data_IF_728547356458
#
_entry.id   IF_728547356458
#
_cell.length_a   1.000
_cell.length_b   1.000
_cell.length_c   1.000
_cell.angle_alpha   90.00
_cell.angle_beta   90.00
_cell.angle_gamma   90.00
#
_symmetry.space_group_name_H-M   'P 1'
#
loop_
_entity.id
_entity.type
_entity.pdbx_description
1 polymer ?
#
# COMPACT_ATOMS: atom_id res chain seq x y z
N UNK A 1 16.05 2.77 -1.68
CA UNK A 1 16.12 1.25 -2.42
C UNK A 1 15.39 0.46 -0.74
N UNK A 2 15.01 -0.92 -1.09
CA UNK A 2 14.37 -1.28 0.20
C UNK A 2 14.46 -2.90 -0.45
N UNK A 3 14.83 -3.81 0.70
CA UNK A 3 14.33 -5.12 1.02
C UNK A 3 13.07 -5.35 -0.12
N UNK A 4 12.98 -6.58 -1.21
CA UNK A 4 11.89 -7.16 -1.46
C UNK A 4 11.36 -8.41 -0.71
N UNK A 5 10.00 -8.19 -0.02
CA UNK A 5 9.28 -8.80 0.28
C UNK A 5 7.96 -9.90 -0.53
N UNK A 6 7.75 -10.52 -0.52
CA UNK A 6 6.42 -11.54 -1.19
C UNK A 6 5.34 -10.69 -1.00
N UNK A 7 3.77 -11.34 -1.17
CA UNK A 7 2.71 -11.24 -1.25
C UNK A 7 2.43 -10.72 0.04
N UNK A 8 2.85 -11.71 1.20
CA UNK A 8 2.89 -11.59 2.42
C UNK A 8 3.60 -11.55 3.13
N UNK A 9 4.66 -10.53 3.08
CA UNK A 9 5.53 -9.36 3.49
C UNK A 9 6.69 -10.05 3.97
N UNK A 10 7.26 -11.30 3.69
CA UNK A 10 8.06 -11.93 3.82
C UNK A 10 9.29 -12.06 3.08
N UNK A 11 10.33 -11.92 3.58
CA UNK A 11 11.89 -12.20 2.28
C UNK A 11 12.13 -13.50 2.09
N UNK A 12 12.10 -13.56 0.69
CA UNK A 12 12.59 -14.88 -0.10
C UNK A 12 13.51 -14.52 -0.98
N UNK A 13 14.35 -16.10 -0.63
CA UNK A 13 15.56 -15.48 -1.76
C UNK A 13 15.24 -15.52 -3.03
N UNK A 14 15.66 -14.52 -3.85
CA UNK A 14 16.28 -14.54 -5.13
C UNK A 14 16.45 -15.85 -5.92
N UNK A 15 16.50 -16.45 -7.24
CA UNK A 15 16.75 -17.55 -7.88
C UNK A 15 18.32 -17.21 -7.97
N UNK A 16 19.26 -16.69 -7.21
CA UNK A 16 20.78 -16.74 -7.39
C UNK A 16 21.29 -17.08 -5.77
N UNK A 17 20.15 -16.82 -4.74
CA UNK A 17 20.29 -17.39 -3.40
C UNK A 17 20.79 -15.72 -2.50
N UNK A 18 20.08 -14.73 -3.46
CA UNK A 18 20.61 -13.06 -2.77
C UNK A 18 19.25 -12.86 -2.53
N UNK A 19 19.56 -11.78 -1.19
CA UNK A 19 18.21 -10.94 -0.98
C UNK A 19 17.84 -9.93 -2.07
N UNK A 20 16.24 -9.87 -2.34
CA UNK A 20 15.86 -9.15 -3.43
C UNK A 20 15.45 -7.66 -2.74
N UNK A 21 16.33 -7.30 -3.98
CA UNK A 21 16.03 -5.55 -4.00
C UNK A 21 14.89 -5.12 -4.66
N UNK A 22 13.93 -4.02 -4.05
CA UNK A 22 13.39 -3.20 -4.75
C UNK A 22 13.94 -1.01 -4.79
N UNK A 23 13.43 -0.91 -5.99
CA UNK A 23 13.89 0.36 -6.10
C UNK A 23 12.63 1.29 -6.99
N UNK A 24 12.59 2.51 -6.76
CA UNK A 24 11.41 3.50 -7.72
C UNK A 24 10.47 2.76 -7.34
N UNK A 25 9.33 2.92 -7.90
CA UNK A 25 8.09 2.42 -8.11
C UNK A 25 7.83 1.19 -7.15
N UNK A 26 8.42 0.18 -7.74
CA UNK A 26 7.84 -0.95 -6.69
C UNK A 26 8.81 -0.73 -5.11
N UNK A 27 9.33 -0.01 -4.92
CA UNK A 27 9.62 0.23 -3.59
C UNK A 27 8.41 1.07 -3.03
N UNK A 28 8.46 2.16 -3.38
CA UNK A 28 7.29 2.72 -3.21
C UNK A 28 6.05 2.14 -3.27
N UNK A 29 5.28 1.35 -4.23
CA UNK A 29 4.15 0.41 -3.65
C UNK A 29 4.22 -0.50 -2.33
N UNK A 30 5.63 -1.01 -2.54
CA UNK A 30 5.63 -1.68 -1.26
C UNK A 30 5.66 -0.98 0.41
N UNK A 31 6.45 0.23 0.27
CA UNK A 31 6.27 0.99 1.72
C UNK A 31 4.97 1.25 1.93
N UNK A 32 3.76 1.50 0.82
CA UNK A 32 2.48 2.06 0.35
C UNK A 32 1.94 0.74 1.06
N UNK A 33 1.73 -0.18 0.74
CA UNK A 33 1.32 -1.34 1.11
C UNK A 33 1.58 -1.83 2.48
N UNK A 34 3.07 -1.53 2.97
CA UNK A 34 3.20 -2.34 3.96
C UNK A 34 2.46 -1.49 5.21
N UNK A 35 2.71 0.19 4.98
CA UNK A 35 2.58 0.91 6.10
C UNK A 35 0.57 1.27 5.96
N UNK A 36 0.12 1.07 5.05
CA UNK A 36 -1.57 1.06 4.86
C UNK A 36 -1.95 -0.42 5.57
N UNK A 37 -1.45 -1.61 5.81
CA UNK A 37 -1.89 -2.62 6.44
C UNK A 37 -1.39 -2.50 7.90
N UNK A 38 -0.03 -1.76 7.73
CA UNK A 38 0.38 -1.94 9.48
C UNK A 38 -0.67 -0.88 10.29
N UNK A 39 -1.38 -0.17 9.83
CA UNK A 39 -2.34 1.03 10.22
C UNK A 39 -3.67 0.92 9.95
N UNK A 40 -3.97 0.33 9.28
CA UNK A 40 -5.16 -0.84 9.28
C UNK A 40 -5.29 -1.38 10.27
N UNK A 41 -4.23 -2.58 10.65
CA UNK A 41 -4.37 -3.21 11.52
C UNK A 41 -4.55 -2.82 13.08
N UNK A 42 -4.00 -1.19 13.01
CA UNK A 42 -3.86 -0.95 14.75
C UNK A 42 -5.35 0.28 14.57
N UNK A 43 -5.96 0.11 13.55
CA UNK A 43 -7.55 1.17 13.56
C UNK A 43 -8.65 0.02 13.41
N UNK A 44 -8.70 -0.69 13.11
CA UNK A 44 -9.55 -1.71 12.72
C UNK A 44 -10.63 -2.33 13.93
N UNK A 45 -11.45 -2.67 14.28
CA UNK A 45 -12.21 -2.62 15.62
C UNK A 45 -12.25 -1.41 16.40
N UNK A 46 -11.82 -0.46 16.20
CA UNK A 46 -11.82 0.63 17.01
C UNK A 46 -12.39 2.27 16.28
N UNK A 47 -12.58 2.07 15.33
CA UNK A 47 -13.15 3.01 14.56
C UNK A 47 -13.98 2.44 13.05
N UNK A 48 -15.23 3.03 13.00
CA UNK A 48 -16.01 2.92 11.72
C UNK A 48 -15.12 2.71 10.79
N UNK A 49 -15.71 1.69 9.29
CA UNK A 49 -14.76 1.02 8.18
C UNK A 49 -15.22 2.46 7.41
N UNK A 50 -16.16 3.74 7.79
CA UNK A 50 -16.11 4.98 6.48
C UNK A 50 -14.79 5.63 6.87
N UNK A 51 -14.59 5.84 8.69
CA UNK A 51 -13.57 6.84 9.01
C UNK A 51 -12.47 5.70 8.84
N UNK A 52 -12.55 4.39 9.05
CA UNK A 52 -11.11 4.09 8.55
C UNK A 52 -10.35 4.28 6.92
N UNK A 53 -11.58 4.32 6.07
CA UNK A 53 -11.28 4.57 4.67
C UNK A 53 -10.67 6.13 4.97
N UNK A 54 -10.53 7.21 5.54
CA UNK A 54 -10.69 8.55 5.65
C UNK A 54 -9.21 8.74 6.42
N UNK A 55 -8.97 8.01 7.16
CA UNK A 55 -7.56 7.75 8.02
C UNK A 55 -6.19 6.86 7.06
N UNK A 56 -6.66 6.20 6.57
CA UNK A 56 -5.62 5.29 5.89
C UNK A 56 -5.86 6.47 4.29
N UNK A 57 -6.65 7.13 3.77
CA UNK A 57 -6.20 8.24 2.77
C UNK A 57 -5.51 9.29 3.21
N UNK A 58 -5.51 9.71 4.76
CA UNK A 58 -4.78 10.16 5.10
C UNK A 58 -3.12 9.85 5.24
N UNK A 59 -2.70 8.56 5.54
CA UNK A 59 -2.02 7.89 5.80
C UNK A 59 -0.95 7.27 4.47
N UNK A 60 -1.70 7.29 3.32
CA UNK A 60 -1.34 7.02 2.05
C UNK A 60 -0.82 8.19 1.80
N UNK A 61 -1.28 9.77 1.72
CA UNK A 61 -0.49 10.81 1.34
C UNK A 61 0.70 11.36 2.16
N UNK A 62 0.85 10.42 3.29
CA UNK A 62 2.41 10.86 4.00
C UNK A 62 2.78 10.14 3.34
N UNK A 63 2.77 8.89 2.79
CA UNK A 63 3.57 7.84 2.45
C UNK A 63 3.87 8.50 0.90
N UNK A 64 3.35 8.80 0.39
CA UNK A 64 3.52 10.06 -1.04
C UNK A 64 4.48 10.73 -0.73
N UNK A 65 4.09 11.80 0.12
CA UNK A 65 4.94 12.62 0.81
C UNK A 65 6.28 12.51 1.22
N UNK A 66 6.71 11.37 1.92
CA UNK A 66 7.77 10.77 2.44
C UNK A 66 8.63 10.18 1.54
N UNK A 67 8.18 9.57 0.53
CA UNK A 67 8.84 8.66 -0.54
C UNK A 67 9.15 9.99 -1.63
N UNK A 68 8.93 11.27 -1.33
CA UNK A 68 8.77 12.35 -2.92
C UNK A 68 8.63 11.29 -3.85
N UNK A 69 7.13 11.00 -3.93
CA UNK A 69 6.49 10.62 -5.12
C UNK A 69 5.08 11.31 -5.53
N UNK A 70 5.19 12.90 -5.43
CA UNK A 70 4.05 14.06 -5.42
C UNK A 70 4.03 13.65 -6.69
N UNK A 71 5.01 13.87 -7.52
CA UNK A 71 4.66 14.03 -9.14
C UNK A 71 4.26 12.97 -10.17
N UNK A 72 4.17 11.98 -9.21
CA UNK A 72 4.01 10.67 -10.02
C UNK A 72 2.73 10.28 -9.57
N UNK A 73 2.01 10.31 -8.52
CA UNK A 73 0.87 9.89 -7.87
C UNK A 73 0.16 10.91 -8.34
N UNK A 74 -1.54 10.45 -9.18
CA UNK A 74 -2.18 11.36 -9.54
C UNK A 74 -3.55 11.21 -8.53
N UNK A 75 -3.44 10.17 -7.89
CA UNK A 75 -4.38 10.12 -6.50
C UNK A 75 -4.39 9.09 -5.99
N UNK A 76 -4.86 8.73 -5.00
CA UNK A 76 -5.10 7.05 -4.08
C UNK A 76 -6.81 6.88 -3.71
N UNK A 77 -7.29 5.97 -4.47
CA UNK A 77 -9.00 5.55 -3.95
C UNK A 77 -8.47 4.45 -3.03
N UNK A 78 -9.54 4.41 -1.83
CA UNK A 78 -9.77 3.48 -0.89
C UNK A 78 -11.10 3.27 -0.81
N UNK A 79 -11.29 2.08 -0.57
CA UNK A 79 -12.49 1.69 -0.44
C UNK A 79 -13.00 0.49 -0.33
N UNK A 80 -14.09 0.35 0.37
CA UNK A 80 -14.39 -0.84 1.22
C UNK A 80 -14.69 -1.96 0.17
N UNK A 81 -14.16 -3.38 0.24
CA UNK A 81 -14.13 -4.75 -0.84
C UNK A 81 -15.37 -4.88 -1.24
N UNK A 82 -15.84 -4.95 -2.17
CA UNK A 82 -17.09 -5.82 -2.77
C UNK A 82 -17.58 -7.74 -2.36
N UNK A 83 -16.09 -7.88 -2.05
CA UNK A 83 -15.86 -9.04 -1.97
C UNK A 83 -15.21 -9.95 -0.75
N UNK A 84 -15.41 -8.90 0.41
CA UNK A 84 -14.53 -9.62 1.72
C UNK A 84 -14.87 -8.20 2.80
N UNK A 85 -16.28 -8.17 3.58
CA UNK A 85 -16.45 -7.34 4.22
C UNK A 85 -15.29 -6.48 5.40
N UNK A 86 -14.23 -7.35 5.47
CA UNK A 86 -13.07 -6.66 6.10
C UNK A 86 -11.97 -6.30 5.29
N UNK A 87 -12.20 -6.49 4.36
CA UNK A 87 -10.92 -5.94 3.65
C UNK A 87 -11.12 -4.53 2.86
N UNK A 88 -10.12 -3.65 2.18
CA UNK A 88 -9.89 -2.67 1.36
C UNK A 88 -9.18 -2.66 0.51
N UNK A 89 -9.86 -2.33 -0.60
CA UNK A 89 -9.08 -2.10 -1.79
C UNK A 89 -8.58 -1.31 -2.26
N UNK A 90 -7.81 -0.72 -2.68
CA UNK A 90 -7.10 0.40 -2.80
C UNK A 90 -6.39 0.46 -4.41
N UNK A 91 -6.51 1.55 -4.63
CA UNK A 91 -5.98 1.85 -6.40
C UNK A 91 -5.04 3.54 -6.37
N UNK A 92 -3.91 2.77 -6.51
CA UNK A 92 -3.28 4.18 -6.89
C UNK A 92 -3.11 4.64 -8.31
N UNK A 93 -3.43 5.55 -9.23
CA UNK A 93 -3.62 6.34 -10.06
C UNK A 93 -2.49 7.15 -10.64
N UNK A 94 -1.45 6.89 -10.92
CA UNK A 94 -0.09 7.58 -11.66
C UNK A 94 -0.72 8.70 -12.62
N UNK A 95 0.00 9.74 -12.52
CA UNK A 95 -0.10 11.14 -13.69
C UNK A 95 0.30 10.13 -15.17
N UNK A 96 0.71 9.33 -15.43
CA UNK A 96 0.98 8.56 -16.37
C UNK A 96 -0.24 7.89 -16.87
N UNK A 97 -1.10 7.73 -16.43
CA UNK A 97 -2.08 6.76 -16.57
C UNK A 97 -2.25 5.45 -16.00
N UNK A 98 -1.19 5.33 -15.36
CA UNK A 98 -0.96 3.77 -15.18
C UNK A 98 -1.35 3.13 -13.62
N UNK A 99 -2.50 2.39 -13.28
CA UNK A 99 -3.62 1.90 -12.31
C UNK A 99 -2.14 1.14 -11.46
N UNK A 100 -2.47 0.96 -10.18
CA UNK A 100 -1.80 -0.20 -9.48
C UNK A 100 -3.02 -0.44 -8.33
N UNK A 101 -3.37 -1.74 -8.68
CA UNK A 101 -4.58 -2.29 -7.51
C UNK A 101 -3.88 -3.13 -6.73
N UNK A 102 -4.09 -3.02 -5.52
CA UNK A 102 -4.38 -3.79 -3.94
C UNK A 102 -5.27 -3.86 -2.87
N UNK A 103 -5.39 -5.07 -2.12
CA UNK A 103 -6.25 -5.13 -1.22
C UNK A 103 -5.06 -4.68 0.08
N UNK A 104 -5.91 -4.89 1.55
CA UNK A 104 -5.55 -4.78 2.62
C UNK A 104 -6.57 -5.31 3.41
N UNK A 105 -6.44 -6.27 4.36
CA UNK A 105 -6.65 -7.23 5.39
C UNK A 105 -6.23 -7.64 6.70
N UNK A 106 -7.13 -7.87 7.47
CA UNK A 106 -6.53 -8.34 8.68
C UNK A 106 -6.58 -10.08 8.69
#
# INVERSE_FOLDING_TARGET
MDIGLNSDFDIELDHRNDLPLVTGKAAFEQALRIRLTDYFDEIVGTVSQSNAANLLRIEARRVVTDMDELDRVASIVIEPSSDDPNTLDVTVFYSTGEQTPFSISE
#
